data_IF_983492667839
#
_entry.id   IF_983492667839
#
_cell.length_a   1.000
_cell.length_b   1.000
_cell.length_c   1.000
_cell.angle_alpha   90.00
_cell.angle_beta   90.00
_cell.angle_gamma   90.00
#
_symmetry.space_group_name_H-M   'P 1'
#
loop_
_entity.id
_entity.type
_entity.pdbx_description
1 polymer ?
#
# COMPACT_ATOMS: atom_id res chain seq x y z
N UNK A 1 0.43 0.95 -21.07
CA UNK A 1 0.55 -0.22 -22.02
C UNK A 1 0.41 -1.66 -20.93
N UNK A 2 -0.63 -2.12 -20.48
CA UNK A 2 -1.11 -3.92 -19.97
C UNK A 2 -0.56 -4.53 -20.94
N UNK A 3 0.27 -5.57 -19.99
CA UNK A 3 0.52 -6.65 -21.18
C UNK A 3 2.35 -6.88 -21.83
N UNK A 4 2.87 -5.89 -21.35
CA UNK A 4 4.50 -6.21 -21.49
C UNK A 4 4.86 -7.04 -20.33
N UNK A 5 5.62 -8.40 -21.08
CA UNK A 5 7.02 -8.58 -19.81
C UNK A 5 8.25 -8.00 -18.94
N UNK A 6 7.59 -6.84 -19.45
CA UNK A 6 8.66 -6.22 -18.68
C UNK A 6 9.01 -6.57 -17.08
N UNK A 7 10.30 -6.81 -17.19
CA UNK A 7 11.22 -6.98 -16.37
C UNK A 7 11.75 -6.39 -15.58
N UNK A 8 12.70 -4.95 -15.92
CA UNK A 8 12.85 -3.47 -15.77
C UNK A 8 12.42 -2.63 -16.63
N UNK A 9 12.48 -1.54 -16.12
CA UNK A 9 12.71 -0.17 -16.76
C UNK A 9 13.80 0.71 -16.60
N UNK A 10 14.37 0.85 -17.09
CA UNK A 10 16.02 1.52 -17.20
C UNK A 10 15.31 2.90 -17.89
N UNK A 11 15.63 4.04 -16.74
CA UNK A 11 15.62 5.53 -17.45
C UNK A 11 16.22 5.99 -19.12
N UNK A 12 15.72 5.80 -19.94
CA UNK A 12 16.20 6.95 -21.12
C UNK A 12 15.81 8.08 -20.71
N UNK A 13 16.96 8.76 -21.44
CA UNK A 13 16.75 10.52 -21.08
C UNK A 13 15.54 11.43 -21.92
N UNK A 14 14.27 11.01 -22.03
CA UNK A 14 12.99 11.51 -22.26
C UNK A 14 12.49 12.44 -20.99
N UNK A 15 11.90 12.87 -21.06
CA UNK A 15 11.01 14.21 -19.87
C UNK A 15 10.09 13.27 -19.73
N UNK A 16 10.37 12.47 -18.52
CA UNK A 16 9.56 11.24 -18.04
C UNK A 16 8.90 12.60 -16.81
N UNK A 17 9.21 13.44 -16.34
CA UNK A 17 8.55 14.40 -15.00
C UNK A 17 7.34 15.01 -14.81
N UNK A 18 6.65 15.15 -16.12
CA UNK A 18 5.15 15.25 -16.38
C UNK A 18 4.32 14.58 -16.15
N UNK A 19 4.50 12.74 -15.96
CA UNK A 19 3.78 12.15 -16.01
C UNK A 19 3.09 12.70 -14.45
N UNK A 20 1.88 12.46 -14.55
CA UNK A 20 0.24 12.08 -13.58
C UNK A 20 -0.03 10.59 -13.28
N UNK A 21 0.45 10.21 -14.35
CA UNK A 21 -0.49 8.90 -14.01
C UNK A 21 0.65 7.48 -14.78
N UNK A 22 1.00 6.25 -13.99
CA UNK A 22 2.24 5.31 -14.62
C UNK A 22 1.27 4.19 -14.05
N UNK A 23 1.06 3.08 -15.19
CA UNK A 23 0.76 2.17 -15.33
C UNK A 23 1.99 1.02 -15.49
N UNK A 24 1.89 0.00 -14.73
CA UNK A 24 3.01 -1.02 -15.01
C UNK A 24 1.83 -2.07 -14.36
N UNK A 25 0.87 -2.26 -14.67
CA UNK A 25 0.11 -3.53 -14.08
C UNK A 25 0.33 -4.54 -15.27
N UNK A 26 0.12 -6.03 -14.74
CA UNK A 26 0.37 -6.73 -15.68
C UNK A 26 1.55 -6.91 -16.52
N UNK A 27 2.49 -6.57 -15.74
CA UNK A 27 3.93 -6.93 -15.80
C UNK A 27 4.86 -8.10 -14.93
N UNK A 28 6.06 -7.94 -15.23
CA UNK A 28 6.93 -8.74 -14.29
C UNK A 28 7.96 -8.42 -13.66
N UNK A 29 7.96 -6.99 -13.27
CA UNK A 29 8.79 -6.47 -12.11
C UNK A 29 8.91 -7.59 -11.13
N UNK A 30 10.32 -7.18 -10.34
CA UNK A 30 10.35 -7.53 -9.08
C UNK A 30 10.34 -7.00 -7.97
N UNK A 31 11.01 -5.41 -8.62
CA UNK A 31 10.99 -4.63 -7.56
C UNK A 31 10.74 -3.32 -8.18
N UNK A 32 10.26 -2.20 -7.51
CA UNK A 32 9.30 -1.16 -8.00
C UNK A 32 10.90 -0.20 -8.83
N UNK A 33 10.16 0.32 -10.19
CA UNK A 33 11.08 0.93 -10.71
C UNK A 33 11.54 2.32 -10.83
N UNK A 34 13.01 2.31 -10.25
CA UNK A 34 13.53 4.10 -9.90
C UNK A 34 12.92 4.98 -10.31
N UNK A 35 12.47 5.43 -11.05
CA UNK A 35 12.02 6.74 -12.05
C UNK A 35 11.60 7.83 -11.57
N UNK A 36 12.14 9.08 -11.90
CA UNK A 36 12.05 10.12 -10.87
C UNK A 36 10.64 11.16 -12.00
N UNK A 37 9.39 11.03 -11.47
CA UNK A 37 8.31 11.31 -11.61
C UNK A 37 7.53 12.19 -10.43
N UNK A 38 7.81 13.80 -10.31
CA UNK A 38 7.57 14.42 -9.58
C UNK A 38 6.65 14.83 -9.16
N UNK A 39 6.03 14.76 -10.31
CA UNK A 39 3.93 14.58 -10.54
C UNK A 39 2.78 13.88 -10.55
N UNK A 40 4.02 12.53 -10.12
CA UNK A 40 2.94 11.62 -10.04
C UNK A 40 1.67 11.90 -9.47
N UNK A 41 0.24 11.42 -9.41
CA UNK A 41 -0.37 11.14 -8.89
C UNK A 41 -1.44 9.78 -8.69
N UNK A 42 -0.61 8.40 -9.52
CA UNK A 42 -1.62 7.15 -9.39
C UNK A 42 -0.66 6.85 -10.17
N UNK A 43 -0.18 5.52 -9.38
CA UNK A 43 0.95 4.73 -9.93
C UNK A 43 -0.03 3.18 -9.49
N UNK A 44 -0.16 2.72 -10.52
CA UNK A 44 -0.61 1.37 -10.52
C UNK A 44 0.91 0.42 -11.02
N UNK A 45 1.01 -0.57 -9.82
CA UNK A 45 2.32 -1.52 -10.02
C UNK A 45 1.81 -3.33 -10.05
N UNK A 46 0.23 -3.31 -9.67
CA UNK A 46 -0.47 -4.29 -9.82
C UNK A 46 -0.18 -5.52 -10.58
N UNK A 47 -0.49 -6.77 -10.27
CA UNK A 47 0.08 -7.89 -10.62
C UNK A 47 1.06 -8.00 -11.30
N UNK A 48 2.60 -7.98 -10.73
CA UNK A 48 3.87 -7.91 -11.08
C UNK A 48 4.23 -9.46 -9.80
N UNK A 49 5.81 -9.02 -9.99
CA UNK A 49 6.22 -10.14 -8.89
C UNK A 49 6.85 -9.58 -8.15
N UNK A 50 7.13 -8.39 -7.51
CA UNK A 50 7.63 -7.35 -6.53
C UNK A 50 7.51 -8.45 -4.87
N UNK A 51 8.92 -8.57 -4.87
CA UNK A 51 8.86 -9.02 -4.24
C UNK A 51 9.96 -8.77 -2.61
N UNK A 52 10.29 -7.40 -3.16
CA UNK A 52 11.19 -6.73 -2.17
C UNK A 52 10.90 -5.28 -2.38
N UNK A 53 10.89 -4.40 -1.34
CA UNK A 53 10.63 -3.27 -1.42
C UNK A 53 12.10 -2.30 -0.53
N UNK A 54 12.07 -0.87 -0.99
CA UNK A 54 13.13 -0.34 -0.23
C UNK A 54 12.59 0.86 -0.02
N UNK A 55 12.82 1.45 1.07
CA UNK A 55 12.48 3.02 1.98
C UNK A 55 12.85 3.80 1.37
N UNK A 56 13.49 3.95 0.02
CA UNK A 56 13.99 5.01 -1.35
C UNK A 56 12.87 4.79 -2.07
N UNK A 57 11.92 3.71 -2.03
CA UNK A 57 11.38 3.45 -3.45
C UNK A 57 10.21 4.41 -3.96
N UNK A 58 10.27 5.25 -3.17
CA UNK A 58 9.09 6.52 -3.43
C UNK A 58 9.36 7.55 -3.32
N UNK A 59 11.05 7.84 -2.94
CA UNK A 59 11.47 9.32 -2.72
C UNK A 59 11.29 10.18 -3.44
N UNK A 60 10.75 9.91 -5.12
CA UNK A 60 10.67 10.56 -6.12
C UNK A 60 9.56 10.68 -6.64
N UNK A 61 8.59 10.11 -5.92
CA UNK A 61 6.85 10.23 -5.88
C UNK A 61 6.14 10.35 -4.90
N UNK A 62 6.47 11.43 -3.79
CA UNK A 62 6.07 12.86 -3.09
C UNK A 62 4.65 12.89 -3.14
N UNK A 63 4.09 13.04 -4.43
CA UNK A 63 2.77 13.86 -4.85
C UNK A 63 1.78 12.31 -5.03
N UNK A 64 1.83 11.56 -5.02
CA UNK A 64 1.78 10.30 -5.28
C UNK A 64 -0.21 10.10 -4.20
N UNK A 65 -1.01 10.52 -4.83
CA UNK A 65 -2.68 10.34 -4.51
C UNK A 65 -2.95 8.43 -4.02
N UNK A 66 -2.76 7.90 -5.28
CA UNK A 66 -3.26 6.82 -5.33
C UNK A 66 -2.04 5.75 -5.55
N UNK A 67 -1.61 4.53 -4.87
CA UNK A 67 -0.85 3.73 -4.72
C UNK A 67 -1.52 1.95 -5.28
N UNK A 68 -1.32 1.35 -6.15
CA UNK A 68 -1.94 -0.06 -6.14
C UNK A 68 -0.34 -1.21 -6.51
N UNK A 69 -0.61 -1.22 -5.31
CA UNK A 69 0.64 -2.87 -5.00
C UNK A 69 -0.19 -3.85 -4.90
N UNK A 70 -0.96 -3.95 -5.63
CA UNK A 70 -2.08 -5.37 -5.56
C UNK A 70 -1.05 -6.67 -6.26
N UNK A 71 -1.51 -7.68 -5.62
CA UNK A 71 -1.17 -9.10 -6.47
C UNK A 71 0.14 -9.11 -7.14
N UNK A 72 1.22 -8.96 -5.99
CA UNK A 72 2.28 -9.28 -6.07
C UNK A 72 2.82 -9.99 -5.00
N UNK A 73 4.15 -9.90 -5.02
CA UNK A 73 4.65 -11.27 -3.68
C UNK A 73 5.34 -10.99 -2.10
N UNK A 74 4.40 -9.27 -1.73
CA UNK A 74 5.19 -8.66 -0.57
C UNK A 74 4.73 -9.39 0.54
N UNK A 75 6.20 -9.86 1.26
CA UNK A 75 6.21 -10.69 2.26
C UNK A 75 5.87 -9.26 3.88
N UNK A 76 6.81 -8.27 3.65
CA UNK A 76 6.78 -7.47 4.79
C UNK A 76 6.89 -5.98 4.22
N UNK A 77 7.06 -4.66 4.84
CA UNK A 77 7.09 -3.27 4.11
C UNK A 77 8.31 -2.71 5.40
N UNK A 78 9.50 -1.94 4.62
CA UNK A 78 10.28 -1.69 5.67
C UNK A 78 9.49 -0.43 6.57
N UNK A 79 9.69 -0.61 7.87
CA UNK A 79 9.25 0.61 8.26
C UNK A 79 9.05 2.29 7.78
N UNK A 80 9.80 2.64 6.96
CA UNK A 80 9.78 3.94 6.51
C UNK A 80 9.20 4.06 4.77
N UNK A 81 8.76 3.13 4.42
CA UNK A 81 8.20 2.64 2.56
C UNK A 81 7.49 3.69 2.27
N UNK A 82 6.35 4.23 3.27
CA UNK A 82 5.66 5.57 3.22
C UNK A 82 5.56 6.95 3.25
N UNK A 83 6.87 7.02 4.24
CA UNK A 83 7.17 7.96 5.05
C UNK A 83 6.92 9.57 4.33
N UNK A 84 7.39 9.34 2.75
CA UNK A 84 7.41 10.59 2.07
C UNK A 84 5.91 10.59 0.80
N UNK A 85 5.12 9.98 1.55
CA UNK A 85 3.62 10.04 1.09
C UNK A 85 2.49 10.56 1.17
N UNK A 86 2.55 11.88 1.74
CA UNK A 86 1.86 12.60 2.32
C UNK A 86 0.50 13.03 1.93
N UNK A 87 0.38 13.48 0.33
CA UNK A 87 -0.67 13.23 -0.11
C UNK A 87 -1.00 11.70 -0.48
N UNK A 88 -1.18 10.72 -0.01
CA UNK A 88 -1.66 9.59 -0.36
C UNK A 88 -2.97 9.08 0.64
N UNK A 89 -3.73 9.15 -0.38
CA UNK A 89 -5.05 9.04 -0.06
C UNK A 89 -5.81 7.56 -0.36
N UNK A 90 -5.46 6.54 -1.04
CA UNK A 90 -5.84 5.21 -0.86
C UNK A 90 -4.19 4.17 -1.47
N UNK A 91 -4.49 3.62 -0.52
CA UNK A 91 -3.19 2.07 -0.91
C UNK A 91 -3.94 1.28 -1.00
N UNK A 92 -3.82 -0.07 -2.26
CA UNK A 92 -4.39 -1.13 -2.76
C UNK A 92 -2.84 -2.12 -2.21
N UNK A 93 -2.78 -3.16 -1.23
CA UNK A 93 -1.75 -3.81 -0.50
C UNK A 93 -2.17 -5.69 -1.03
N UNK A 94 -3.47 -5.56 -1.53
CA UNK A 94 -4.50 -6.40 -1.81
C UNK A 94 -3.79 -7.89 -2.30
N UNK A 95 -3.72 -9.21 -1.77
CA UNK A 95 -3.17 -10.31 -2.75
C UNK A 95 -1.51 -10.05 -2.99
N UNK A 96 -1.06 -9.69 -1.84
CA UNK A 96 0.08 -9.97 -1.33
C UNK A 96 0.31 -11.14 0.05
N UNK A 97 1.46 -11.07 0.34
CA UNK A 97 2.15 -12.35 1.46
C UNK A 97 2.41 -11.52 2.97
N UNK A 98 1.80 -10.37 2.99
CA UNK A 98 2.11 -10.05 4.18
C UNK A 98 1.39 -10.35 5.72
N UNK A 99 2.98 -10.73 6.42
CA UNK A 99 2.31 -11.33 7.78
C UNK A 99 2.43 -10.00 9.30
N UNK A 100 3.04 -9.11 8.92
CA UNK A 100 3.27 -8.19 10.06
C UNK A 100 3.38 -6.64 9.45
N UNK A 101 3.31 -5.88 10.48
CA UNK A 101 3.27 -4.14 9.52
C UNK A 101 4.05 -3.68 11.26
N UNK A 102 4.81 -2.42 10.83
CA UNK A 102 5.22 -1.50 12.03
C UNK A 102 4.00 -1.14 12.63
N UNK A 103 4.28 -0.73 14.01
CA UNK A 103 2.62 0.47 14.46
C UNK A 103 2.94 1.65 13.85
N UNK A 104 3.86 2.48 12.75
CA UNK A 104 3.77 3.94 12.65
C UNK A 104 3.61 3.76 10.90
N UNK A 105 3.82 2.55 10.66
CA UNK A 105 4.10 2.75 9.02
C UNK A 105 3.36 3.20 8.62
N UNK A 106 2.14 4.02 8.99
CA UNK A 106 0.98 4.87 8.26
C UNK A 106 1.20 6.11 8.65
N UNK A 107 1.98 6.69 9.91
CA UNK A 107 1.74 8.17 10.68
C UNK A 107 1.94 9.43 9.92
N UNK A 108 2.86 9.46 8.39
CA UNK A 108 3.05 10.03 7.65
C UNK A 108 1.90 10.49 6.48
N UNK A 109 0.99 9.33 6.46
CA UNK A 109 -0.09 9.36 5.51
C UNK A 109 -1.23 9.84 6.20
N UNK A 110 -1.40 11.10 6.30
CA UNK A 110 -2.53 11.96 7.34
C UNK A 110 -3.64 12.09 6.01
N UNK A 111 -3.35 12.27 4.95
CA UNK A 111 -4.63 12.35 4.45
C UNK A 111 -5.20 10.71 3.47
N UNK A 112 -4.67 9.80 4.30
CA UNK A 112 -5.08 8.33 3.79
C UNK A 112 -6.88 7.91 4.04
N UNK A 113 -7.47 7.73 3.09
CA UNK A 113 -8.47 7.26 3.19
C UNK A 113 -8.78 5.82 2.98
N UNK A 114 -8.30 5.33 2.15
CA UNK A 114 -9.22 3.83 1.96
C UNK A 114 -7.52 2.79 2.03
N UNK A 115 -7.22 1.73 2.72
CA UNK A 115 -6.54 0.91 2.47
C UNK A 115 -7.33 -0.56 2.15
N UNK A 116 -6.56 -1.31 1.50
CA UNK A 116 -6.91 -2.62 1.36
C UNK A 116 -6.02 -3.49 1.47
N UNK A 117 -5.96 -4.29 2.66
CA UNK A 117 -4.80 -5.41 2.59
C UNK A 117 -5.34 -6.52 2.74
N UNK A 118 -6.50 -6.62 2.20
CA UNK A 118 -6.99 -8.45 1.95
C UNK A 118 -6.28 -9.19 1.62
N UNK A 119 -6.72 -10.43 1.84
CA UNK A 119 -5.79 -11.65 1.19
C UNK A 119 -4.05 -11.48 1.60
N UNK A 120 -4.03 -11.47 2.25
CA UNK A 120 -2.89 -11.34 2.91
C UNK A 120 -2.59 -12.11 4.08
N UNK A 121 -1.46 -12.45 4.94
CA UNK A 121 -1.13 -13.17 6.22
C UNK A 121 -1.00 -12.66 7.44
N UNK A 122 -1.60 -11.33 7.64
CA UNK A 122 -1.75 -10.50 8.76
C UNK A 122 -2.55 -11.44 9.79
N UNK A 123 -1.62 -11.27 10.94
CA UNK A 123 -2.31 -12.39 12.25
C UNK A 123 -2.76 -11.44 13.56
N UNK A 124 -2.22 -10.02 13.54
CA UNK A 124 -2.67 -8.84 14.62
C UNK A 124 -2.06 -7.55 13.76
N UNK A 125 -2.59 -6.69 14.76
CA UNK A 125 -2.77 -5.33 14.26
C UNK A 125 -2.00 -4.71 15.29
N UNK A 126 -0.98 -3.88 15.59
CA UNK A 126 -1.25 -2.81 16.51
C UNK A 126 -2.27 -1.77 16.78
N UNK A 127 -2.50 -1.38 18.28
CA UNK A 127 -3.66 -0.64 18.65
C UNK A 127 -2.92 0.84 17.76
N UNK A 128 -1.51 1.37 17.50
CA UNK A 128 -1.11 2.11 17.33
C UNK A 128 -0.89 2.65 15.63
N UNK A 129 -1.51 1.41 14.72
CA UNK A 129 -1.34 1.36 13.95
C UNK A 129 -1.62 2.34 12.23
N UNK A 130 -2.65 3.12 13.11
CA UNK A 130 -3.77 4.18 12.32
C UNK A 130 -4.12 5.10 13.41
N UNK A 131 -2.90 5.56 14.33
CA UNK A 131 -3.28 6.98 15.42
C UNK A 131 -2.65 8.16 14.84
N UNK A 132 -2.48 8.24 13.59
CA UNK A 132 -2.26 9.79 12.80
C UNK A 132 -3.12 9.55 11.75
N UNK A 133 -4.27 8.14 11.27
CA UNK A 133 -5.15 8.03 10.01
C UNK A 133 -6.45 8.70 10.46
N UNK A 134 -6.25 9.70 10.54
CA UNK A 134 -8.35 10.37 11.05
C UNK A 134 -8.77 10.60 9.83
N UNK A 135 -8.52 10.36 8.57
CA UNK A 135 -9.16 10.39 7.61
C UNK A 135 -9.26 8.86 6.76
N UNK A 136 -9.10 7.91 7.55
CA UNK A 136 -9.55 6.59 7.16
C UNK A 136 -11.06 6.45 7.24
N UNK A 137 -12.02 6.23 6.17
CA UNK A 137 -13.14 6.20 6.02
C UNK A 137 -13.14 4.38 5.41
N UNK A 138 -12.20 4.02 4.88
CA UNK A 138 -12.50 2.20 4.35
C UNK A 138 -11.11 1.83 4.82
N UNK A 139 -11.36 0.64 5.41
CA UNK A 139 -10.28 -0.98 5.73
C UNK A 139 -11.05 -1.76 5.61
N UNK A 140 -10.22 -2.38 4.40
CA UNK A 140 -10.44 -3.82 4.15
C UNK A 140 -9.32 -5.01 4.45
N UNK A 141 -9.34 -5.66 5.57
CA UNK A 141 -8.39 -6.95 5.59
C UNK A 141 -9.10 -8.00 5.60
N UNK A 142 -10.03 -8.50 5.09
CA UNK A 142 -10.63 -9.59 4.93
C UNK A 142 -9.90 -10.63 4.49
N UNK A 143 -9.90 -11.95 4.75
CA UNK A 143 -8.92 -13.18 3.88
C UNK A 143 -7.59 -12.90 4.46
N UNK A 144 -7.52 -12.41 5.36
CA UNK A 144 -6.08 -12.97 6.83
C UNK A 144 -6.17 -13.42 7.37
N UNK A 145 -5.15 -13.40 8.77
CA UNK A 145 -5.09 -14.88 9.81
C UNK A 145 -5.87 -13.87 10.82
N UNK A 146 -5.98 -13.05 11.25
CA UNK A 146 -6.27 -11.66 12.26
C UNK A 146 -6.91 -12.81 13.29
N UNK A 147 -6.65 -12.56 14.65
CA UNK A 147 -7.53 -13.37 15.88
C UNK A 147 -7.84 -12.93 16.75
N UNK A 148 -7.72 -11.43 16.89
CA UNK A 148 -8.01 -10.28 17.51
C UNK A 148 -8.18 -8.96 16.68
N UNK A 149 -9.10 -8.63 17.18
CA UNK A 149 -9.87 -7.04 16.46
C UNK A 149 -10.06 -6.34 18.39
N UNK A 150 -9.69 -5.35 18.65
CA UNK A 150 -9.83 -4.42 20.10
C UNK A 150 -10.03 -3.32 19.24
N UNK A 151 -11.11 -2.41 20.15
CA UNK A 151 -12.07 -1.68 20.73
C UNK A 151 -11.64 -0.11 20.06
N UNK A 152 -10.42 -0.11 19.97
CA UNK A 152 -9.57 0.95 19.28
C UNK A 152 -9.55 1.30 17.78
N UNK A 153 -10.30 0.60 17.01
CA UNK A 153 -11.52 0.63 15.36
C UNK A 153 -12.69 1.67 15.77
N UNK A 154 -13.12 1.91 16.95
CA UNK A 154 -13.85 2.91 17.23
C UNK A 154 -13.53 4.22 17.49
N UNK A 155 -12.16 4.10 17.81
CA UNK A 155 -12.05 5.51 17.97
C UNK A 155 -11.61 6.14 16.42
N UNK A 156 -11.51 5.26 14.99
CA UNK A 156 -11.33 5.70 13.92
C UNK A 156 -13.11 6.83 13.59
N UNK A 157 -12.86 7.71 14.07
CA UNK A 157 -14.24 8.77 13.94
C UNK A 157 -14.71 8.70 12.24
N UNK A 158 -13.85 8.79 11.44
CA UNK A 158 -14.56 8.81 10.17
C UNK A 158 -14.77 7.75 9.60
N UNK A 159 -14.28 5.91 9.78
CA UNK A 159 -14.44 5.14 9.32
C UNK A 159 -15.91 4.47 9.18
N UNK A 160 -16.30 4.96 8.11
CA UNK A 160 -17.36 4.34 7.26
C UNK A 160 -17.42 2.78 7.23
N UNK A 161 -16.40 2.05 6.81
CA UNK A 161 -16.69 0.19 6.35
C UNK A 161 -15.17 0.02 6.88
N UNK A 162 -15.65 -1.19 7.56
CA UNK A 162 -14.70 -2.20 8.53
C UNK A 162 -14.72 -3.67 7.65
N UNK A 163 -13.64 -4.05 7.24
CA UNK A 163 -13.99 -5.28 6.51
C UNK A 163 -13.09 -6.46 7.35
N UNK A 164 -13.55 -7.65 7.96
CA UNK A 164 -12.86 -8.29 8.51
C UNK A 164 -13.24 -9.53 8.05
N UNK A 165 -14.30 -10.28 6.72
CA UNK A 165 -14.68 -11.25 6.84
C UNK A 165 -13.38 -12.38 6.41
N UNK A 166 -13.66 -13.52 6.63
CA UNK A 166 -12.71 -14.39 6.34
C UNK A 166 -11.19 -14.33 6.84
N UNK A 167 -11.17 -14.38 8.55
CA UNK A 167 -10.12 -14.15 9.30
C UNK A 167 -10.32 -15.31 10.28
N UNK A 168 -9.33 -15.57 11.26
CA UNK A 168 -9.64 -16.41 12.67
C UNK A 168 -10.20 -15.80 13.56
N UNK A 169 -10.86 -14.87 13.88
CA UNK A 169 -11.65 -13.75 14.67
C UNK A 169 -12.28 -14.28 15.96
N UNK A 170 -11.84 -14.88 17.13
CA UNK A 170 -12.31 -15.86 17.91
C UNK A 170 -13.04 -14.97 19.18
N UNK A 171 -12.34 -13.19 19.13
CA UNK A 171 -12.88 -12.41 20.22
C UNK A 171 -12.67 -10.83 19.67
N UNK A 172 -14.00 -10.03 20.13
CA UNK A 172 -14.61 -9.03 19.53
C UNK A 172 -14.00 -7.82 20.44
#
# INVERSE_FOLDING_TARGET
MPNNCLQSIRSSKNDIRSFKTLDFRYNKLAQIPKLDYPLLSFYDLSRNSINTVSKTDFTFTKDVMFVNLSNNNLRSLPQDILKDLHLLRELNLSHNLISDLFENIFDENKELEKLDMSYNQLTKLSKFIFNMSDKLEVINMSNNKIKYVDLWFGMLNRLKVLRLESNDIIEL
#
